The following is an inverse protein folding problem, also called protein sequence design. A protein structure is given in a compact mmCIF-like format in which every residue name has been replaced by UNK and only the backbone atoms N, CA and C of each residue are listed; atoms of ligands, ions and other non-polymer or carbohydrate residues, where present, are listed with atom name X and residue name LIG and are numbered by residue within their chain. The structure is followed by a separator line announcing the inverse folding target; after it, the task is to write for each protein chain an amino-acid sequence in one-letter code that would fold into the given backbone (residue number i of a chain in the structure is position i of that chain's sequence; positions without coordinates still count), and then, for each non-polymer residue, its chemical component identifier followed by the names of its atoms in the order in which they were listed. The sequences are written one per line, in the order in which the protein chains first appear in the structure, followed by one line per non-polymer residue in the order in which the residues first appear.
data_IF_485125944894
#
_entry.id   IF_485125944894
#
_cell.length_a   1.000
_cell.length_b   1.000
_cell.length_c   1.000
_cell.angle_alpha   90.00
_cell.angle_beta   90.00
_cell.angle_gamma   90.00
#
_symmetry.space_group_name_H-M   'P 1'
#
loop_
_entity.id
_entity.type
_entity.pdbx_description
1 polymer ?
#
# COMPACT_ATOMS: atom_id res chain seq x y z
N UNK A 1 -16.08 19.68 -13.69
CA UNK A 1 -16.89 19.66 -12.36
C UNK A 1 -17.80 20.90 -12.76
N UNK A 2 -19.43 20.78 -12.83
CA UNK A 2 -20.31 22.30 -12.63
C UNK A 2 -19.75 23.03 -11.74
N UNK A 3 -19.74 24.35 -12.47
CA UNK A 3 -19.04 25.15 -11.97
C UNK A 3 -17.85 26.08 -11.40
N UNK A 4 -17.49 24.84 -11.65
CA UNK A 4 -15.67 24.88 -11.63
C UNK A 4 -14.80 25.01 -12.58
N UNK A 5 -13.86 25.94 -12.90
CA UNK A 5 -13.42 26.08 -14.25
C UNK A 5 -11.55 25.81 -13.75
N UNK A 6 -10.97 25.23 -14.92
CA UNK A 6 -9.42 25.27 -15.08
C UNK A 6 -9.10 25.80 -16.58
N UNK A 7 -7.58 26.27 -16.71
CA UNK A 7 -7.10 26.19 -18.46
C UNK A 7 -7.53 25.15 -19.03
N UNK A 8 -7.96 25.36 -20.14
CA UNK A 8 -7.83 24.52 -21.51
C UNK A 8 -6.72 23.28 -21.60
N UNK A 9 -5.05 23.99 -21.60
CA UNK A 9 -4.27 23.38 -21.62
C UNK A 9 -3.91 22.52 -20.24
N UNK A 10 -4.67 22.63 -19.39
CA UNK A 10 -3.91 21.87 -17.88
C UNK A 10 -4.76 20.87 -17.67
N UNK A 11 -4.08 19.78 -17.16
CA UNK A 11 -4.33 18.34 -17.30
C UNK A 11 -4.88 18.37 -15.85
N UNK A 12 -5.96 18.24 -14.83
CA UNK A 12 -5.53 18.22 -13.55
C UNK A 12 -5.54 17.04 -13.08
N UNK A 13 -4.78 17.04 -11.71
CA UNK A 13 -4.19 16.01 -11.14
C UNK A 13 -5.36 15.56 -10.46
N UNK A 14 -4.77 14.87 -9.23
CA UNK A 14 -5.73 14.08 -8.03
C UNK A 14 -6.59 14.82 -7.14
N UNK A 15 -5.61 15.60 -7.01
CA UNK A 15 -5.76 17.50 -5.88
C UNK A 15 -6.43 18.38 -6.76
N UNK A 16 -5.82 18.30 -7.98
CA UNK A 16 -7.38 19.54 -8.38
C UNK A 16 -8.12 18.94 -8.84
N UNK A 17 -8.57 17.70 -9.06
CA UNK A 17 -9.97 17.33 -9.03
C UNK A 17 -10.55 17.28 -7.49
N UNK A 18 -10.18 16.79 -6.88
CA UNK A 18 -10.13 16.66 -5.32
C UNK A 18 -10.60 18.15 -4.45
N UNK A 19 -9.94 19.24 -4.87
CA UNK A 19 -10.25 20.59 -4.63
C UNK A 19 -11.32 21.00 -5.16
N UNK A 20 -11.32 20.46 -7.20
CA UNK A 20 -12.88 21.42 -7.90
C UNK A 20 -14.18 20.44 -6.99
N UNK A 21 -14.02 19.11 -6.51
CA UNK A 21 -15.18 18.23 -5.86
C UNK A 21 -15.45 19.02 -4.39
N UNK A 22 -14.42 19.09 -3.74
CA UNK A 22 -14.65 20.22 -2.41
C UNK A 22 -15.42 21.57 -2.52
N UNK A 23 -15.20 22.38 -4.08
CA UNK A 23 -15.92 23.48 -4.21
C UNK A 23 -16.84 23.51 -4.34
N UNK A 24 -17.18 22.25 -5.38
CA UNK A 24 -18.42 22.22 -5.84
C UNK A 24 -19.36 21.62 -4.56
N UNK A 25 -18.95 21.26 -3.45
CA UNK A 25 -19.67 21.06 -2.15
C UNK A 25 -19.61 21.97 -1.22
N UNK A 26 -19.96 23.62 -2.20
CA UNK A 26 -19.56 24.65 -1.53
C UNK A 26 -18.82 24.58 -0.25
N UNK A 27 -17.49 24.21 -0.16
CA UNK A 27 -16.47 23.61 0.85
C UNK A 27 -17.22 23.08 1.93
N UNK A 28 -18.54 22.36 1.89
CA UNK A 28 -18.62 21.65 3.11
C UNK A 28 -18.47 20.33 3.20
N UNK A 29 -17.95 19.87 2.43
CA UNK A 29 -18.11 17.94 1.92
C UNK A 29 -15.88 17.67 2.72
N UNK A 30 -16.34 16.64 3.22
CA UNK A 30 -14.74 16.41 3.87
C UNK A 30 -14.58 15.13 2.67
N UNK A 31 -13.40 14.78 2.37
CA UNK A 31 -12.57 14.04 1.35
C UNK A 31 -12.44 12.85 2.01
N UNK A 32 -12.66 11.65 1.72
CA UNK A 32 -12.47 10.36 2.19
C UNK A 32 -12.16 9.17 1.63
N UNK A 33 -11.86 7.88 1.97
CA UNK A 33 -11.59 6.79 1.46
C UNK A 33 -10.33 7.49 0.94
N UNK A 34 -10.57 6.09 -0.89
CA UNK A 34 -9.13 6.22 -1.30
C UNK A 34 -8.53 7.85 -2.02
N UNK A 35 -9.54 9.12 -1.85
CA UNK A 35 -8.85 9.99 -2.09
C UNK A 35 -8.08 10.74 -0.70
N UNK A 36 -9.05 10.34 0.32
CA UNK A 36 -8.42 11.27 1.46
C UNK A 36 -6.75 10.27 1.67
N UNK A 37 -6.63 8.91 1.28
CA UNK A 37 -5.61 8.29 1.41
C UNK A 37 -4.62 8.48 0.39
N UNK A 38 -4.61 9.10 -1.23
CA UNK A 38 -4.15 9.58 -1.75
C UNK A 38 -3.44 11.19 -1.00
N UNK A 39 -4.33 11.76 -0.60
CA UNK A 39 -3.95 13.70 -0.60
C UNK A 39 -3.11 13.24 1.01
N UNK A 40 -3.12 12.33 1.93
CA UNK A 40 -2.20 11.47 3.06
C UNK A 40 -0.82 11.00 2.33
N UNK A 41 -0.80 11.03 1.18
CA UNK A 41 0.23 10.59 0.70
C UNK A 41 0.69 9.35 0.14
N UNK A 42 -0.80 8.56 0.53
CA UNK A 42 -0.61 6.95 -0.20
C UNK A 42 -0.70 7.04 -1.84
N UNK A 43 0.62 6.18 -2.55
CA UNK A 43 0.64 5.37 -3.33
C UNK A 43 0.17 4.61 -4.30
N UNK A 44 0.24 4.50 -5.29
CA UNK A 44 -0.47 3.79 -6.19
C UNK A 44 -2.37 3.78 -6.39
N UNK A 45 -2.62 4.73 -6.30
CA UNK A 45 -4.08 5.28 -6.75
C UNK A 45 -4.40 5.79 -8.00
N UNK A 46 -4.94 5.10 -8.83
CA UNK A 46 -5.54 5.10 -9.86
C UNK A 46 -5.66 6.66 -10.46
N UNK A 47 -5.16 7.20 -11.12
CA UNK A 47 -5.39 9.31 -11.30
C UNK A 47 -6.85 9.14 -12.04
N UNK A 48 -7.35 8.69 -12.56
CA UNK A 48 -8.55 8.44 -13.18
C UNK A 48 -9.92 8.38 -12.19
N UNK A 49 -9.48 7.69 -10.56
CA UNK A 49 -10.33 7.18 -9.62
C UNK A 49 -11.61 8.57 -9.91
N UNK A 50 -12.52 7.70 -9.38
CA UNK A 50 -13.94 8.92 -8.81
C UNK A 50 -13.21 9.59 -7.27
N UNK A 51 -13.17 11.23 -7.47
CA UNK A 51 -13.45 11.61 -6.06
C UNK A 51 -14.46 10.97 -4.81
N UNK A 52 -13.65 10.59 -4.13
CA UNK A 52 -14.55 10.10 -2.89
C UNK A 52 -14.83 11.13 -1.96
N UNK A 53 -16.39 11.53 -1.69
CA UNK A 53 -16.68 12.58 -0.99
C UNK A 53 -17.52 12.55 0.08
N UNK A 54 -17.64 13.01 1.38
CA UNK A 54 -18.70 13.20 2.48
C UNK A 54 -19.50 14.17 2.35
N UNK A 55 -20.60 13.92 1.71
CA UNK A 55 -21.40 15.46 1.42
C UNK A 55 -22.87 14.61 1.49
N UNK A 56 -23.72 15.58 1.72
CA UNK A 56 -24.96 14.85 2.03
C UNK A 56 -25.84 14.91 0.75
N UNK A 57 -25.49 15.44 -0.38
CA UNK A 57 -25.55 15.56 -1.81
C UNK A 57 -25.47 14.03 -2.64
N UNK A 58 -26.55 13.75 -2.88
CA UNK A 58 -26.44 12.21 -3.64
C UNK A 58 -26.33 12.25 -5.00
N UNK A 59 -27.25 13.73 -5.59
CA UNK A 59 -26.46 13.78 -6.94
C UNK A 59 -25.54 14.55 -7.55
N UNK A 60 -24.70 13.11 -7.39
CA UNK A 60 -22.99 13.53 -7.47
C UNK A 60 -22.93 13.51 -8.97
N UNK A 61 -21.85 14.84 -9.56
CA UNK A 61 -21.57 14.79 -10.99
C UNK A 61 -20.45 13.92 -11.23
N UNK A 62 -20.10 13.51 -12.54
CA UNK A 62 -19.37 12.36 -12.91
C UNK A 62 -17.68 12.69 -12.75
N UNK A 63 -17.60 11.48 -12.23
CA UNK A 63 -16.38 11.64 -11.75
C UNK A 63 -16.09 12.11 -10.25
N UNK A 64 -17.29 12.06 -9.55
CA UNK A 64 -17.21 12.23 -8.04
C UNK A 64 -18.34 11.24 -7.44
N UNK A 65 -17.69 10.86 -6.24
CA UNK A 65 -18.69 9.44 -5.62
C UNK A 65 -18.85 10.37 -3.92
N UNK A 66 -20.56 11.00 -4.10
CA UNK A 66 -20.67 11.42 -2.50
C UNK A 66 -21.03 10.34 -1.76
N UNK A 67 -21.34 10.13 -0.15
CA UNK A 67 -21.72 9.31 0.59
C UNK A 67 -22.20 10.30 2.01
N UNK A 68 -23.16 10.23 2.38
CA UNK A 68 -23.89 10.73 3.13
C UNK A 68 -24.16 10.12 4.73
N UNK A 69 -22.99 11.00 5.47
CA UNK A 69 -22.68 10.08 6.85
C UNK A 69 -22.61 11.40 7.79
N UNK A 70 -22.56 11.00 9.58
CA UNK A 70 -21.94 11.83 9.81
C UNK A 70 -20.76 11.29 10.30
N UNK A 71 -19.90 12.54 10.35
CA UNK A 71 -18.21 12.19 11.19
C UNK A 71 -17.90 13.39 12.19
N UNK A 72 -17.84 12.42 13.33
CA UNK A 72 -17.33 12.86 14.75
C UNK A 72 -16.14 13.88 14.27
N UNK A 73 -16.05 14.76 14.76
CA UNK A 73 -15.05 16.11 14.60
C UNK A 73 -13.12 15.29 14.17
N UNK A 74 -13.56 14.03 15.44
CA UNK A 74 -11.90 13.82 15.91
C UNK A 74 -11.55 12.91 14.63
N UNK A 75 -12.82 12.89 13.48
CA UNK A 75 -12.40 11.60 12.62
C UNK A 75 -11.92 12.34 11.06
N UNK A 76 -12.04 13.94 11.30
CA UNK A 76 -11.75 14.72 10.38
C UNK A 76 -10.38 15.72 10.47
N UNK A 77 -9.60 15.76 9.54
CA UNK A 77 -8.82 16.84 9.42
C UNK A 77 -7.97 17.93 8.22
N UNK A 78 -6.75 17.91 7.79
CA UNK A 78 -6.63 18.75 6.77
C UNK A 78 -5.70 18.00 5.99
N UNK A 79 -5.64 17.62 4.53
CA UNK A 79 -4.22 17.39 3.87
C UNK A 79 -4.25 18.07 2.78
N UNK A 80 -3.06 18.62 2.38
CA UNK A 80 -2.68 19.69 0.97
C UNK A 80 -4.10 20.96 0.66
N UNK A 81 -4.07 21.29 1.95
CA UNK A 81 -5.05 22.66 2.34
C UNK A 81 -6.80 22.05 2.29
N UNK A 82 -7.00 20.85 2.06
CA UNK A 82 -8.41 20.45 1.97
C UNK A 82 -8.80 19.55 3.19
N UNK A 83 -10.40 19.87 3.67
CA UNK A 83 -10.73 18.95 4.53
C UNK A 83 -10.80 17.28 4.23
N UNK A 84 -10.22 16.09 4.92
CA UNK A 84 -9.87 15.50 4.84
C UNK A 84 -10.41 14.28 6.07
N UNK A 85 -10.88 12.88 5.50
CA UNK A 85 -10.80 11.99 7.34
C UNK A 85 -9.72 11.84 7.74
N UNK A 86 -9.24 11.43 8.75
CA UNK A 86 -7.65 10.87 9.43
C UNK A 86 -7.15 10.27 8.93
N UNK A 87 -6.49 9.38 9.19
CA UNK A 87 -5.52 8.77 8.73
C UNK A 87 -5.91 7.45 9.09
N UNK A 88 -6.67 7.15 10.50
CA UNK A 88 -7.24 6.13 11.20
C UNK A 88 -8.45 5.65 10.55
N UNK A 89 -9.29 6.89 10.51
CA UNK A 89 -11.04 6.69 9.83
C UNK A 89 -10.74 6.47 8.15
N UNK A 90 -9.71 6.85 7.62
CA UNK A 90 -9.61 6.53 6.22
C UNK A 90 -9.40 5.04 5.98
N UNK A 91 -8.42 4.80 6.95
CA UNK A 91 -7.84 3.27 6.95
C UNK A 91 -8.93 2.47 7.26
N UNK A 92 -10.27 2.76 8.27
CA UNK A 92 -11.46 2.13 8.43
C UNK A 92 -12.40 2.25 8.05
N UNK A 93 -11.97 2.74 6.84
CA UNK A 93 -13.11 2.87 5.26
C UNK A 93 -12.51 1.96 4.35
N UNK A 94 -11.77 2.10 4.20
CA UNK A 94 -10.89 1.27 3.37
C UNK A 94 -10.73 -0.37 3.62
N UNK A 95 -10.53 -0.61 5.09
CA UNK A 95 -10.44 -2.02 5.31
C UNK A 95 -11.22 -2.59 5.12
N UNK A 96 -12.49 -2.23 5.70
CA UNK A 96 -14.39 -2.46 5.57
C UNK A 96 -14.62 -3.00 4.13
N UNK A 97 -13.98 -2.63 2.78
CA UNK A 97 -14.58 -2.87 1.69
C UNK A 97 -14.11 -3.61 0.99
N UNK A 98 -15.06 -4.57 0.39
CA UNK A 98 -14.78 -6.06 -0.24
C UNK A 98 -13.46 -5.52 -1.28
N UNK A 99 -12.56 -7.35 -0.98
CA UNK A 99 -11.55 -7.47 -1.39
C UNK A 99 -10.31 -7.67 -0.37
N UNK A 100 -9.56 -8.79 0.25
CA UNK A 100 -8.59 -8.76 1.13
C UNK A 100 -7.34 -7.81 0.52
N UNK A 101 -7.00 -8.56 -0.59
CA UNK A 101 -5.90 -8.48 -0.91
C UNK A 101 -5.32 -6.55 -1.49
N UNK A 102 -6.29 -5.79 -2.04
CA UNK A 102 -6.45 -4.79 -2.21
C UNK A 102 -6.87 -3.81 -1.10
N UNK A 103 -7.57 -4.41 -0.12
CA UNK A 103 -7.45 -3.45 0.77
C UNK A 103 -6.51 -3.37 1.91
N UNK A 104 -5.73 -4.51 1.72
CA UNK A 104 -4.18 -4.90 2.62
C UNK A 104 -3.17 -3.68 1.93
N UNK A 105 -3.67 -3.72 0.49
CA UNK A 105 -1.71 -3.15 -0.41
C UNK A 105 -2.89 -1.28 0.14
N UNK A 106 -3.41 -1.27 -0.09
CA UNK A 106 -4.22 0.48 0.24
C UNK A 106 -3.42 0.83 1.30
N UNK A 107 -4.19 0.05 2.21
CA UNK A 107 -4.04 0.05 4.21
C UNK A 107 -1.91 0.13 4.28
N UNK A 108 -1.13 -0.54 3.91
CA UNK A 108 0.30 -0.70 3.80
C UNK A 108 0.78 0.30 3.17
N UNK A 109 0.10 1.17 1.88
CA UNK A 109 0.47 1.96 1.57
C UNK A 109 -0.27 3.27 1.81
N UNK A 110 -1.02 3.35 2.76
CA UNK A 110 -1.58 4.61 4.13
C UNK A 110 -0.43 4.49 4.78
N UNK A 111 -0.29 3.54 5.78
CA UNK A 111 0.35 3.42 6.73
C UNK A 111 2.03 3.90 6.48
N UNK A 112 2.63 3.39 5.47
CA UNK A 112 3.66 4.03 5.12
C UNK A 112 3.61 5.20 5.08
N UNK A 113 2.66 6.05 4.55
CA UNK A 113 2.75 7.55 4.03
C UNK A 113 2.06 8.32 5.56
N UNK A 114 1.53 7.67 6.44
CA UNK A 114 1.43 8.52 7.96
C UNK A 114 1.66 7.80 9.15
N UNK A 115 2.39 6.99 9.36
CA UNK A 115 2.84 6.41 10.85
C UNK A 115 1.51 5.51 11.24
N UNK A 116 0.54 5.51 10.75
CA UNK A 116 -0.93 4.68 10.89
C UNK A 116 0.13 2.98 11.62
N UNK A 117 -0.93 2.62 12.93
CA UNK A 117 -0.79 1.96 13.69
C UNK A 117 -2.21 1.06 13.22
N UNK A 118 -1.84 -0.33 13.62
CA UNK A 118 -3.14 -1.06 14.02
C UNK A 118 -4.66 -0.26 14.55
N UNK A 119 -3.74 0.06 15.38
CA UNK A 119 -5.01 0.10 17.32
C UNK A 119 -5.34 1.11 16.63
N UNK A 120 -4.80 2.16 16.12
CA UNK A 120 -5.47 3.57 15.75
C UNK A 120 -6.12 3.13 14.72
N UNK A 121 -6.60 2.73 13.98
CA UNK A 121 -8.10 1.91 13.42
C UNK A 121 -8.76 1.31 13.84
N UNK A 122 -8.34 0.38 15.25
CA UNK A 122 -9.06 -0.69 16.22
C UNK A 122 -10.25 0.66 17.16
N UNK A 123 -9.28 1.74 17.65
CA UNK A 123 -9.80 2.27 17.99
C UNK A 123 -11.30 2.99 17.76
N UNK A 124 -10.97 3.27 15.96
CA UNK A 124 -12.11 3.96 15.02
C UNK A 124 -13.40 3.06 15.49
N UNK A 125 -12.85 1.65 15.13
CA UNK A 125 -14.00 0.70 15.04
C UNK A 125 -15.41 0.12 15.89
N UNK A 126 -14.25 0.62 17.65
CA UNK A 126 -14.53 0.63 18.51
C UNK A 126 -15.90 1.36 18.69
N UNK A 127 -15.68 2.68 18.04
CA UNK A 127 -16.74 3.69 17.95
C UNK A 127 -17.63 3.56 17.01
N UNK A 128 -17.30 2.77 15.91
CA UNK A 128 -18.34 2.26 14.97
C UNK A 128 -19.14 1.15 15.19
N UNK A 129 -19.52 0.87 16.07
CA UNK A 129 -20.33 -0.43 16.15
C UNK A 129 -21.58 -0.88 15.29
N UNK A 130 -21.53 -2.27 14.66
CA UNK A 130 -22.49 -2.63 13.93
C UNK A 130 -22.30 -1.88 12.39
N UNK A 131 -21.24 -1.31 11.93
CA UNK A 131 -20.76 -0.86 10.58
C UNK A 131 -20.74 -1.61 9.67
N UNK A 132 -21.26 -2.09 8.41
CA UNK A 132 -20.97 -2.56 7.40
C UNK A 132 -19.17 -3.15 7.47
N UNK A 133 -19.10 -4.20 6.62
CA UNK A 133 -18.05 -4.78 6.80
C UNK A 133 -16.75 -4.77 7.87
N UNK A 134 -17.18 -4.89 8.99
CA UNK A 134 -16.08 -4.88 10.01
C UNK A 134 -15.40 -6.06 10.54
N UNK A 135 -16.18 -7.33 10.31
CA UNK A 135 -15.39 -8.78 9.66
C UNK A 135 -14.23 -8.84 8.47
N UNK A 136 -14.70 -8.32 7.80
CA UNK A 136 -13.26 -7.76 6.84
C UNK A 136 -12.55 -6.90 7.06
N UNK A 137 -12.43 -6.11 8.02
CA UNK A 137 -11.27 -5.49 8.69
C UNK A 137 -10.19 -6.31 9.74
N UNK A 138 -11.14 -6.63 10.30
CA UNK A 138 -10.83 -7.47 11.59
C UNK A 138 -9.59 -8.77 10.71
N UNK A 139 -9.76 -9.21 9.55
CA UNK A 139 -8.93 -10.22 8.58
C UNK A 139 -7.78 -9.41 8.06
N UNK A 140 -8.26 -7.81 7.37
CA UNK A 140 -7.10 -7.19 6.79
C UNK A 140 -6.18 -6.91 8.21
N UNK A 141 -6.81 -6.17 8.88
CA UNK A 141 -5.64 -5.28 9.68
C UNK A 141 -4.66 -6.29 10.37
N UNK A 142 -4.47 -7.83 10.60
CA UNK A 142 -3.38 -7.86 11.39
C UNK A 142 -2.23 -8.43 10.21
N UNK A 143 -2.99 -7.99 8.82
CA UNK A 143 -1.99 -8.33 7.42
C UNK A 143 -1.42 -6.97 6.90
N UNK A 144 -1.85 -5.82 7.62
CA UNK A 144 -1.24 -4.60 7.34
C UNK A 144 0.02 -4.59 7.70
N UNK A 145 0.84 -4.29 6.39
CA UNK A 145 2.69 -3.77 6.80
C UNK A 145 3.36 -2.71 6.16
N UNK A 146 3.62 -1.65 6.23
CA UNK A 146 4.60 -0.61 6.26
C UNK A 146 5.05 -0.70 5.42
N UNK A 147 5.96 -1.73 5.79
CA UNK A 147 7.14 -2.61 5.13
C UNK A 147 6.57 -2.15 3.50
N UNK A 148 5.72 -2.42 3.12
CA UNK A 148 5.20 -3.09 1.42
C UNK A 148 5.63 -2.06 0.56
N UNK A 149 6.42 -1.46 -0.23
CA UNK A 149 6.49 -0.89 -1.04
C UNK A 149 5.19 -0.23 -2.85
N UNK A 150 5.13 -1.60 -2.48
CA UNK A 150 3.94 -1.96 -3.95
C UNK A 150 3.34 -2.81 -3.75
N UNK A 151 1.77 -2.58 -4.38
CA UNK A 151 0.79 -3.45 -4.14
C UNK A 151 1.40 -4.95 -4.52
N UNK A 152 2.36 -5.05 -5.40
CA UNK A 152 2.79 -6.24 -6.27
C UNK A 152 3.65 -7.12 -5.02
N UNK A 153 4.72 -6.45 -4.17
CA UNK A 153 4.79 -6.70 -3.23
C UNK A 153 3.67 -7.14 -1.92
N UNK A 154 3.10 -6.36 -1.37
CA UNK A 154 2.05 -6.87 -0.81
C UNK A 154 1.45 -8.38 -1.23
N UNK A 155 1.12 -7.86 -2.41
CA UNK A 155 0.76 -9.44 -3.05
C UNK A 155 1.33 -10.66 -2.70
N UNK A 156 2.67 -10.50 -2.96
CA UNK A 156 3.83 -11.55 -2.79
C UNK A 156 3.82 -11.64 -1.67
N UNK A 157 4.12 -11.08 -0.28
CA UNK A 157 3.75 -11.25 1.07
C UNK A 157 3.00 -12.07 1.42
N UNK A 158 1.11 -11.50 0.84
CA UNK A 158 0.37 -12.60 1.48
C UNK A 158 -0.18 -14.22 0.66
N UNK A 159 0.82 -13.92 -0.41
CA UNK A 159 1.04 -15.13 -1.69
C UNK A 159 1.47 -16.57 -0.39
N UNK A 160 2.76 -15.52 0.58
CA UNK A 160 3.83 -16.12 1.10
C UNK A 160 2.89 -16.87 2.26
N UNK A 161 2.08 -15.50 3.03
CA UNK A 161 1.56 -15.94 4.54
C UNK A 161 0.42 -16.95 4.33
N UNK A 162 0.26 -16.82 2.75
CA UNK A 162 -1.35 -17.89 2.92
C UNK A 162 -1.18 -19.03 2.35
N UNK A 163 0.12 -19.53 2.02
CA UNK A 163 0.59 -20.55 2.03
C UNK A 163 1.29 -21.26 3.21
N UNK A 164 1.08 -20.86 3.93
CA UNK A 164 1.69 -21.08 5.47
C UNK A 164 3.20 -21.01 5.97
N UNK A 165 4.30 -20.42 4.97
CA UNK A 165 5.12 -19.94 5.00
C UNK A 165 5.12 -19.14 6.32
N UNK A 166 6.52 -18.74 7.07
CA UNK A 166 6.84 -18.12 8.44
C UNK A 166 6.63 -16.82 7.73
N UNK A 167 6.15 -15.81 8.67
CA UNK A 167 5.76 -14.33 8.34
C UNK A 167 7.00 -13.78 7.96
N UNK A 168 7.24 -13.19 6.43
CA UNK A 168 8.62 -12.74 6.56
C UNK A 168 8.48 -11.25 7.25
N UNK A 169 9.65 -10.79 6.97
CA UNK A 169 10.38 -9.62 7.32
C UNK A 169 10.19 -8.88 5.94
N UNK A 170 10.13 -7.38 5.98
CA UNK A 170 9.53 -6.46 4.82
C UNK A 170 11.09 -5.15 4.86
N UNK A 171 11.49 -5.44 3.87
CA UNK A 171 12.49 -3.54 3.55
C UNK A 171 14.16 -4.29 4.65
N UNK A 172 14.09 -5.73 4.26
CA UNK A 172 15.66 -6.11 5.13
C UNK A 172 16.79 -5.01 4.90
N UNK A 173 16.72 -4.26 6.09
CA UNK A 173 18.42 -4.29 5.50
C UNK A 173 19.88 -4.84 5.41
N UNK A 174 20.37 -4.97 4.35
CA UNK A 174 22.10 -5.58 3.97
C UNK A 174 23.34 -4.64 4.22
N UNK A 175 23.94 -5.19 5.33
CA UNK A 175 24.84 -4.44 5.91
C UNK A 175 25.61 -4.70 5.39
N UNK A 176 26.49 -3.55 4.65
CA UNK A 176 27.36 -3.81 4.20
C UNK A 176 29.23 -3.78 4.70
N UNK A 177 30.49 -4.49 4.33
CA UNK A 177 31.62 -4.00 5.19
C UNK A 177 31.94 -2.90 6.10
N UNK A 178 30.97 -1.97 5.51
CA UNK A 178 31.03 -0.03 5.82
C UNK A 178 30.13 0.26 7.39
N UNK A 179 29.69 -0.75 7.50
CA UNK A 179 28.46 -0.94 8.40
C UNK A 179 27.20 0.29 8.23
N UNK A 180 27.17 0.43 7.07
CA UNK A 180 25.71 1.34 6.64
C UNK A 180 25.17 -0.09 5.57
N UNK A 181 23.99 0.20 5.83
CA UNK A 181 22.92 -0.62 4.47
C UNK A 181 23.26 0.02 3.32
N UNK A 182 23.99 -1.25 2.23
CA UNK A 182 23.97 -1.27 0.71
C UNK A 182 22.93 -1.14 0.05
N UNK A 183 21.95 -1.86 0.70
CA UNK A 183 20.87 -2.79 -0.02
C UNK A 183 19.92 -2.82 1.15
N UNK A 184 18.44 -3.05 0.51
CA UNK A 184 17.12 -3.20 1.12
C UNK A 184 16.70 -4.51 -0.11
N UNK A 185 16.06 -5.52 0.48
CA UNK A 185 15.25 -6.84 0.29
C UNK A 185 14.04 -6.60 0.24
N UNK A 186 12.69 -6.91 -0.56
CA UNK A 186 11.86 -6.85 -0.14
C UNK A 186 11.03 -7.35 0.56
N UNK A 187 11.20 -8.65 0.48
CA UNK A 187 11.07 -9.36 1.42
C UNK A 187 11.91 -10.68 2.03
N UNK A 188 11.54 -11.23 2.98
CA UNK A 188 12.38 -12.06 3.49
C UNK A 188 12.88 -12.99 4.66
N UNK A 189 13.65 -13.69 4.60
CA UNK A 189 13.86 -14.28 6.56
C UNK A 189 15.39 -14.21 6.63
N UNK A 190 15.62 -13.51 7.34
CA UNK A 190 16.83 -13.03 7.58
C UNK A 190 18.20 -14.41 8.57
N UNK A 191 17.31 -14.91 9.21
CA UNK A 191 17.71 -16.14 9.97
C UNK A 191 18.12 -17.36 9.22
N UNK A 192 17.56 -17.29 7.77
CA UNK A 192 18.00 -18.15 6.84
C UNK A 192 18.57 -17.53 5.43
N UNK A 193 18.90 -16.06 5.46
CA UNK A 193 19.49 -15.73 4.94
C UNK A 193 18.53 -16.00 3.07
N UNK A 194 17.33 -16.27 3.08
CA UNK A 194 16.51 -16.48 1.93
C UNK A 194 15.47 -14.88 1.78
N UNK A 195 15.60 -14.29 0.68
CA UNK A 195 15.21 -13.03 0.06
C UNK A 195 14.37 -13.55 -0.91
N UNK A 196 12.86 -12.75 -1.54
CA UNK A 196 11.97 -12.93 -2.38
C UNK A 196 12.01 -11.27 -3.04
N UNK A 197 12.10 -10.99 -3.79
CA UNK A 197 12.05 -10.20 -4.92
C UNK A 197 11.31 -10.03 -6.06
N UNK A 198 10.40 -8.92 -6.19
CA UNK A 198 9.25 -9.08 -7.27
C UNK A 198 9.74 -7.83 -8.16
N UNK A 199 10.17 -8.26 -9.40
CA UNK A 199 11.00 -7.34 -10.51
C UNK A 199 9.98 -6.93 -11.30
N UNK A 200 9.67 -5.69 -11.03
CA UNK A 200 8.04 -5.44 -11.73
C UNK A 200 8.79 -4.40 -13.02
N UNK A 201 8.63 -5.49 -14.22
CA UNK A 201 9.48 -4.93 -15.37
C UNK A 201 10.04 -3.73 -15.52
N UNK A 202 11.06 -3.84 -14.68
CA UNK A 202 11.75 -2.06 -15.04
C UNK A 202 13.12 -2.38 -15.81
N UNK A 203 12.28 -1.09 -16.98
CA UNK A 203 13.29 -0.69 -17.98
C UNK A 203 14.66 -1.09 -18.38
N UNK A 204 15.10 -1.94 -19.52
CA UNK A 204 15.23 -2.59 -20.01
C UNK A 204 16.61 -1.38 -20.92
N UNK A 205 16.26 -0.12 -20.60
CA UNK A 205 16.61 1.03 -21.42
C UNK A 205 17.65 1.77 -20.66
N UNK A 206 18.02 1.72 -19.17
CA UNK A 206 18.93 2.01 -18.42
C UNK A 206 20.28 0.93 -18.58
N UNK A 207 21.12 1.30 -19.44
CA UNK A 207 22.39 0.52 -18.90
C UNK A 207 23.34 0.59 -17.25
N UNK A 208 23.17 1.59 -16.97
CA UNK A 208 23.91 2.09 -15.64
C UNK A 208 23.06 1.07 -14.43
N UNK A 209 21.80 0.99 -14.29
CA UNK A 209 21.02 0.54 -13.41
C UNK A 209 21.09 -0.86 -13.77
N UNK A 210 21.28 -1.72 -14.95
CA UNK A 210 21.58 -2.78 -14.62
C UNK A 210 23.08 -3.24 -14.62
N UNK A 211 23.93 -2.39 -14.85
CA UNK A 211 25.18 -2.70 -14.12
C UNK A 211 25.43 -2.89 -12.63
N UNK A 212 24.33 -1.68 -11.99
CA UNK A 212 24.36 -1.37 -10.61
C UNK A 212 23.76 -2.91 -10.15
N UNK A 213 22.73 -3.46 -10.54
CA UNK A 213 21.81 -4.27 -10.28
C UNK A 213 22.48 -5.99 -10.29
N UNK A 214 23.33 -6.04 -11.34
CA UNK A 214 24.01 -7.06 -11.42
C UNK A 214 25.22 -7.18 -10.31
N UNK A 215 26.06 -6.13 -9.70
CA UNK A 215 26.81 -5.88 -8.58
C UNK A 215 26.21 -5.89 -7.53
N UNK A 216 24.96 -5.54 -7.69
CA UNK A 216 24.19 -5.93 -6.38
C UNK A 216 24.42 -7.46 -5.75
N UNK A 217 23.68 -8.17 -7.00
CA UNK A 217 22.80 -9.46 -7.09
C UNK A 217 24.45 -10.37 -6.36
N UNK A 218 25.20 -10.08 -7.17
CA UNK A 218 27.10 -10.44 -6.94
C UNK A 218 27.13 -10.34 -5.44
N UNK A 219 27.26 -9.76 -4.68
CA UNK A 219 27.81 -9.10 -3.70
C UNK A 219 26.47 -9.51 -2.70
N UNK A 220 25.16 -10.14 -2.74
CA UNK A 220 23.94 -10.21 -2.13
C UNK A 220 24.81 -11.73 -1.96
N UNK A 221 24.48 -12.61 -3.01
CA UNK A 221 25.29 -13.84 -3.16
C UNK A 221 26.30 -14.27 -2.38
N UNK A 222 27.19 -13.38 -2.30
CA UNK A 222 28.86 -13.37 -1.83
C UNK A 222 28.57 -13.37 -0.33
N UNK A 223 27.83 -12.56 0.47
CA UNK A 223 27.30 -12.41 2.13
C UNK A 223 26.37 -14.17 2.17
N UNK A 224 26.09 -14.76 1.21
CA UNK A 224 25.13 -15.70 1.30
C UNK A 224 23.80 -15.54 1.43
N UNK A 225 23.21 -14.34 0.49
CA UNK A 225 21.86 -14.44 0.66
C UNK A 225 21.26 -15.44 -0.45
N UNK A 226 20.28 -16.10 -0.66
CA UNK A 226 19.91 -16.59 -1.47
C UNK A 226 18.30 -16.14 -2.01
N UNK A 227 18.27 -15.69 -3.37
CA UNK A 227 17.25 -14.16 -3.51
C UNK A 227 16.25 -15.34 -4.72
N UNK A 228 15.35 -15.03 -4.32
CA UNK A 228 14.11 -16.04 -5.14
C UNK A 228 13.87 -14.64 -5.85
N UNK A 229 13.75 -14.27 -7.42
CA UNK A 229 13.05 -13.33 -8.15
C UNK A 229 11.89 -13.57 -8.72
N UNK A 230 10.78 -12.82 -9.05
CA UNK A 230 9.69 -12.88 -8.69
C UNK A 230 9.03 -11.88 -10.06
N UNK A 231 8.22 -12.75 -11.38
CA UNK A 231 8.48 -11.51 -12.57
C UNK A 231 7.13 -11.98 -12.71
N UNK A 232 6.25 -11.10 -13.33
CA UNK A 232 5.02 -10.90 -13.76
C UNK A 232 3.90 -12.09 -14.64
N UNK A 233 5.10 -13.02 -14.78
CA UNK A 233 4.83 -14.23 -15.79
C UNK A 233 4.79 -15.75 -15.38
N UNK A 234 5.70 -15.14 -13.41
CA UNK A 234 5.70 -16.50 -12.85
C UNK A 234 4.29 -17.21 -12.53
N UNK A 235 3.98 -17.92 -12.14
CA UNK A 235 2.69 -18.54 -11.71
C UNK A 235 3.02 -19.04 -10.22
N UNK A 236 1.73 -18.48 -9.79
CA UNK A 236 2.12 -18.56 -8.01
C UNK A 236 2.23 -20.40 -7.60
N UNK A 237 2.24 -20.94 -7.67
CA UNK A 237 2.45 -22.41 -7.19
C UNK A 237 4.62 -22.43 -7.43
N UNK A 238 4.79 -21.94 -8.72
CA UNK A 238 6.43 -22.07 -9.30
C UNK A 238 7.23 -20.74 -7.98
N UNK A 239 6.18 -19.78 -7.33
CA UNK A 239 7.13 -18.72 -6.85
C UNK A 239 7.00 -19.75 -5.46
N UNK A 240 6.23 -20.46 -4.64
CA UNK A 240 6.20 -20.89 -4.05
C UNK A 240 6.93 -22.30 -3.63
N UNK A 241 6.96 -23.21 -4.65
CA UNK A 241 8.05 -23.82 -5.10
C UNK A 241 9.72 -23.52 -5.09
N UNK A 242 9.72 -22.95 -5.43
CA UNK A 242 11.29 -21.89 -5.36
C UNK A 242 11.75 -21.68 -4.02
N UNK A 243 10.89 -20.72 -3.58
CA UNK A 243 10.60 -19.79 -1.96
C UNK A 243 11.25 -21.40 -1.02
N UNK A 244 10.14 -22.59 -0.63
CA UNK A 244 10.84 -23.60 0.08
C UNK A 244 11.97 -24.49 -0.24
N UNK A 245 11.83 -24.22 -1.80
CA UNK A 245 13.26 -25.20 -2.00
C UNK A 245 14.55 -24.46 -1.02
N UNK A 246 14.50 -22.84 -0.90
CA UNK A 246 15.42 -21.76 -0.70
C UNK A 246 15.82 -22.15 0.70
N UNK A 247 14.52 -22.20 1.57
CA UNK A 247 14.29 -22.04 2.73
C UNK A 247 14.80 -23.70 3.31
N UNK A 248 14.53 -24.54 2.89
CA UNK A 248 14.93 -26.16 3.06
C UNK A 248 16.29 -26.22 3.26
N UNK A 249 16.46 -25.28 2.07
CA UNK A 249 18.06 -25.60 1.48
C UNK A 249 19.24 -25.35 3.03
N UNK A 250 19.01 -24.19 3.71
CA UNK A 250 19.33 -23.43 5.21
C UNK A 250 18.52 -24.10 6.33
N UNK A 251 17.86 -24.66 6.42
CA UNK A 251 17.40 -25.07 6.90
C UNK A 251 18.21 -26.24 7.69
N UNK A 252 18.37 -27.39 6.34
CA UNK A 252 19.05 -28.35 6.49
C UNK A 252 20.67 -28.44 6.85
N UNK A 253 21.09 -27.08 6.54
CA UNK A 253 22.87 -27.37 7.01
C UNK A 253 22.98 -25.98 8.42
N UNK A 254 21.40 -26.39 9.47
CA UNK A 254 21.69 -25.89 10.76
C UNK A 254 21.50 -26.55 11.71
N UNK A 255 21.33 -28.25 11.22
CA UNK A 255 21.23 -29.22 12.08
C UNK A 255 22.62 -30.21 12.13
#
# INVERSE_FOLDING_TARGET
MPDVYVALDFSPGLVDRARAAWLWSHRQGVLAGITAAALHGAKWVDECAPIQLIWTNARSPRGVRTSAMNLPPNETGQACELPVTTPARTAFDIGRTPGIGRAVARLDSLARATDLKARDVEEVAAQHRGARGLRQLERVLPMVDAGSQSPKETWLRLLLINDGLPRPQTQIPVVGAKGCPFAYLDLGWPQWMVAVEYDGDQHRSDRAQYVKDIRRTAELERMGWIIVRVVAEDRPAEVLRRVRAAIASRQSTLC
#
